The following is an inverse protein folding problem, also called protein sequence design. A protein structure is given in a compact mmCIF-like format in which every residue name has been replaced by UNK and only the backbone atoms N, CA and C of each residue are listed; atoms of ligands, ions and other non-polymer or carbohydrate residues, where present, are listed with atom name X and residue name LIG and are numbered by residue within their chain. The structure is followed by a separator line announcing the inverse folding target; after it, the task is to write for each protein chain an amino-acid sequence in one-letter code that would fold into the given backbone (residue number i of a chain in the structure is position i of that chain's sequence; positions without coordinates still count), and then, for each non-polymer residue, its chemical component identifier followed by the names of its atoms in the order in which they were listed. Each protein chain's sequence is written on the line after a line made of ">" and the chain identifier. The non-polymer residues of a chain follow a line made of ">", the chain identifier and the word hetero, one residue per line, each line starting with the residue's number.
data_IF_549186459139
#
_entry.id   IF_549186459139
#
_cell.length_a   1.000
_cell.length_b   1.000
_cell.length_c   1.000
_cell.angle_alpha   90.00
_cell.angle_beta   90.00
_cell.angle_gamma   90.00
#
_symmetry.space_group_name_H-M   'P 1'
#
loop_
_entity.id
_entity.type
_entity.pdbx_description
1 polymer ?
#
# COMPACT_ATOMS: atom_id res chain seq x y z
N UNK A 1 2.31 0.78 -34.37
CA UNK A 1 2.66 -0.30 -35.06
C UNK A 1 3.39 -1.09 -33.84
N UNK A 2 2.72 -1.62 -33.15
CA UNK A 2 3.32 -2.95 -32.43
C UNK A 2 2.65 -3.61 -31.05
N UNK A 3 1.68 -4.42 -32.10
CA UNK A 3 0.95 -5.84 -31.52
C UNK A 3 0.73 -6.99 -31.99
N UNK A 4 1.41 -7.67 -32.31
CA UNK A 4 1.73 -9.17 -32.50
C UNK A 4 2.49 -9.88 -31.49
N UNK A 5 2.01 -11.26 -30.95
CA UNK A 5 2.72 -12.15 -30.27
C UNK A 5 2.41 -12.16 -28.77
N UNK A 6 0.91 -12.78 -28.52
CA UNK A 6 1.06 -13.33 -27.09
C UNK A 6 -0.40 -14.28 -27.98
N UNK A 7 0.89 -15.72 -28.37
CA UNK A 7 -0.39 -16.68 -28.63
C UNK A 7 -1.16 -17.34 -27.14
N UNK A 8 -2.75 -17.75 -27.37
CA UNK A 8 -2.72 -18.35 -26.08
C UNK A 8 -2.76 -19.56 -25.56
N UNK A 9 -2.72 -19.70 -24.18
CA UNK A 9 -2.01 -20.96 -23.61
C UNK A 9 -3.03 -22.70 -23.73
N UNK A 10 -2.72 -22.56 -24.80
CA UNK A 10 -3.16 -24.24 -25.48
C UNK A 10 -2.69 -25.33 -24.97
N UNK A 11 -1.81 -25.45 -24.18
CA UNK A 11 -0.86 -26.17 -24.26
C UNK A 11 -0.71 -27.44 -22.63
N UNK A 12 -1.27 -26.21 -21.64
CA UNK A 12 -1.96 -26.64 -20.23
C UNK A 12 -2.14 -28.15 -20.38
N UNK A 13 -2.98 -28.22 -21.14
CA UNK A 13 -4.01 -29.19 -20.82
C UNK A 13 -3.53 -30.99 -21.53
N UNK A 14 -2.67 -30.53 -22.63
CA UNK A 14 -1.59 -31.61 -23.20
C UNK A 14 -0.94 -31.93 -21.62
N UNK A 15 0.22 -31.27 -21.17
CA UNK A 15 1.11 -31.05 -20.44
C UNK A 15 0.63 -32.43 -18.91
N UNK A 16 -0.56 -32.21 -18.65
CA UNK A 16 -1.59 -32.70 -17.44
C UNK A 16 -1.83 -34.45 -17.68
N UNK A 17 -2.24 -34.43 -19.22
CA UNK A 17 -1.91 -35.81 -20.17
C UNK A 17 -1.39 -36.17 -19.90
N UNK A 18 0.08 -36.24 -20.45
CA UNK A 18 1.21 -36.72 -20.48
C UNK A 18 1.92 -37.26 -19.01
N UNK A 19 1.60 -36.06 -18.36
CA UNK A 19 1.80 -36.47 -16.43
C UNK A 19 1.18 -37.89 -15.78
N UNK A 20 0.00 -37.62 -16.24
CA UNK A 20 -1.20 -38.86 -15.91
C UNK A 20 -0.25 -40.73 -16.43
N UNK A 21 0.04 -39.98 -17.93
CA UNK A 21 0.82 -41.52 -18.27
C UNK A 21 1.79 -41.63 -17.86
N UNK A 22 2.80 -41.08 -17.31
CA UNK A 22 4.22 -40.94 -17.03
C UNK A 22 3.70 -41.50 -15.45
N UNK A 23 3.13 -40.78 -14.80
CA UNK A 23 3.00 -41.71 -13.20
C UNK A 23 2.27 -43.25 -13.38
N UNK A 24 1.14 -43.60 -14.26
CA UNK A 24 0.60 -44.95 -14.44
C UNK A 24 1.42 -45.87 -15.43
N UNK A 25 2.88 -45.74 -15.35
CA UNK A 25 4.22 -46.60 -16.09
C UNK A 25 4.83 -46.89 -15.00
N UNK A 26 4.63 -48.52 -14.82
CA UNK A 26 4.98 -49.09 -13.93
C UNK A 26 6.71 -49.57 -14.02
N UNK A 27 7.50 -48.86 -15.19
CA UNK A 27 8.82 -49.19 -15.21
C UNK A 27 9.74 -48.31 -14.51
N UNK A 28 8.86 -47.05 -13.94
CA UNK A 28 9.30 -46.36 -13.67
C UNK A 28 9.33 -46.53 -12.33
N UNK A 29 10.54 -46.58 -11.55
CA UNK A 29 11.37 -46.28 -9.74
C UNK A 29 10.09 -45.89 -9.26
N UNK A 30 9.36 -46.04 -8.07
CA UNK A 30 8.88 -45.97 -7.05
C UNK A 30 8.91 -44.42 -6.12
N UNK A 31 9.75 -44.25 -5.88
CA UNK A 31 10.63 -42.62 -5.28
C UNK A 31 10.43 -41.73 -6.35
N UNK A 32 10.75 -41.83 -7.37
CA UNK A 32 10.70 -40.79 -8.97
C UNK A 32 9.23 -40.28 -9.26
N UNK A 33 8.71 -41.37 -9.16
CA UNK A 33 6.75 -41.43 -9.24
C UNK A 33 6.54 -40.34 -7.91
N UNK A 34 6.68 -40.79 -6.97
CA UNK A 34 6.24 -39.91 -5.99
C UNK A 34 6.98 -38.50 -5.78
N UNK A 35 8.21 -38.12 -6.18
CA UNK A 35 8.26 -36.90 -6.43
C UNK A 35 7.96 -35.77 -7.85
N UNK A 36 7.41 -36.97 -9.09
CA UNK A 36 6.47 -36.27 -10.07
C UNK A 36 4.83 -36.02 -9.56
N UNK A 37 4.43 -37.02 -8.97
CA UNK A 37 3.14 -36.91 -8.28
C UNK A 37 3.28 -35.34 -7.38
N UNK A 38 3.89 -35.37 -6.12
CA UNK A 38 4.37 -34.22 -5.54
C UNK A 38 4.54 -32.47 -6.66
N UNK A 39 5.35 -32.37 -7.23
CA UNK A 39 5.67 -31.26 -8.27
C UNK A 39 4.83 -31.28 -9.52
N UNK A 40 3.83 -32.08 -9.24
CA UNK A 40 2.10 -32.11 -10.17
C UNK A 40 1.16 -31.34 -9.79
N UNK A 41 1.23 -31.54 -8.16
CA UNK A 41 0.29 -30.99 -6.70
C UNK A 41 0.78 -29.30 -6.94
N UNK A 42 2.20 -29.15 -6.57
CA UNK A 42 2.48 -28.08 -6.38
C UNK A 42 2.25 -27.24 -7.73
N UNK A 43 2.37 -27.67 -8.89
CA UNK A 43 2.00 -27.08 -10.08
C UNK A 43 0.26 -26.47 -10.29
N UNK A 44 -0.47 -27.36 -9.74
CA UNK A 44 -1.95 -27.41 -9.54
C UNK A 44 -2.36 -25.92 -8.65
N UNK A 45 -1.43 -26.00 -7.15
CA UNK A 45 -1.59 -25.43 -6.33
C UNK A 45 -1.02 -23.98 -7.17
N UNK A 46 -0.04 -23.77 -7.66
CA UNK A 46 0.72 -22.87 -7.85
C UNK A 46 -0.52 -22.14 -9.15
N UNK A 47 -1.19 -22.87 -10.25
CA UNK A 47 -1.73 -22.37 -11.02
C UNK A 47 -3.31 -21.83 -10.54
N UNK A 48 -4.08 -22.29 -9.23
CA UNK A 48 -4.70 -21.83 -8.81
C UNK A 48 -4.76 -20.85 -7.99
N UNK A 49 -3.24 -20.03 -7.73
CA UNK A 49 -2.80 -19.16 -6.85
C UNK A 49 -2.36 -18.10 -8.20
N UNK A 50 -1.73 -18.56 -9.17
CA UNK A 50 -1.58 -17.36 -10.05
C UNK A 50 -2.89 -17.22 -10.86
N UNK A 51 -4.23 -17.88 -10.68
CA UNK A 51 -5.71 -17.75 -11.07
C UNK A 51 -6.36 -16.48 -10.65
N UNK A 52 -6.40 -17.12 -9.18
CA UNK A 52 -6.43 -15.81 -7.98
C UNK A 52 -5.68 -14.64 -7.93
N UNK A 53 -4.65 -14.54 -8.11
CA UNK A 53 -3.69 -12.85 -8.20
C UNK A 53 -4.41 -13.22 -9.29
N UNK A 54 -5.00 -13.02 -10.48
CA UNK A 54 -5.34 -11.95 -11.83
C UNK A 54 -6.51 -11.94 -11.59
N UNK A 55 -7.62 -12.62 -10.70
CA UNK A 55 -8.46 -12.00 -10.17
C UNK A 55 -8.30 -10.95 -9.08
N UNK A 56 -7.56 -10.68 -8.68
CA UNK A 56 -7.44 -9.62 -7.54
C UNK A 56 -6.74 -8.81 -8.12
N UNK A 57 -6.21 -8.55 -8.92
CA UNK A 57 -5.16 -7.65 -9.82
C UNK A 57 -6.90 -7.03 -10.97
N UNK A 58 -7.28 -7.51 -11.63
CA UNK A 58 -8.63 -6.97 -12.36
C UNK A 58 -9.57 -6.50 -11.45
N UNK A 59 -9.53 -7.12 -10.57
CA UNK A 59 -10.59 -5.95 -9.36
C UNK A 59 -9.62 -4.24 -9.09
N UNK A 60 -8.57 -4.94 -8.79
CA UNK A 60 -7.92 -3.52 -8.15
C UNK A 60 -7.97 -2.79 -9.31
N UNK A 61 -7.64 -3.18 -10.84
CA UNK A 61 -7.17 -2.26 -11.83
C UNK A 61 -8.83 -1.76 -12.23
N UNK A 62 -9.73 -2.32 -11.58
CA UNK A 62 -11.15 -1.45 -11.26
C UNK A 62 -11.56 -0.90 -11.03
N UNK A 63 -10.96 -0.67 -9.69
CA UNK A 63 -10.99 0.12 -8.67
C UNK A 63 -10.26 1.37 -9.21
N UNK A 64 -9.26 1.57 -9.66
CA UNK A 64 -8.50 2.44 -10.04
C UNK A 64 -9.24 3.03 -10.83
N UNK A 65 -9.89 2.40 -12.05
CA UNK A 65 -10.29 3.16 -12.95
C UNK A 65 -11.87 4.18 -12.64
N UNK A 66 -12.45 3.41 -11.60
CA UNK A 66 -13.90 4.05 -10.49
C UNK A 66 -13.05 4.89 -10.07
N UNK A 67 -12.45 4.73 -8.86
CA UNK A 67 -11.64 6.49 -8.67
C UNK A 67 -11.06 7.39 -9.86
N UNK A 68 -10.27 6.94 -10.60
CA UNK A 68 -10.64 8.06 -11.58
C UNK A 68 -11.44 8.41 -11.82
N UNK A 69 -12.81 8.17 -12.09
CA UNK A 69 -13.57 8.58 -12.59
C UNK A 69 -14.03 9.49 -11.92
N UNK A 70 -14.53 9.12 -10.40
CA UNK A 70 -15.39 9.60 -9.53
C UNK A 70 -14.40 11.09 -9.31
N UNK A 71 -12.97 10.91 -9.64
CA UNK A 71 -12.05 12.14 -9.36
C UNK A 71 -12.19 12.81 -10.66
N UNK A 72 -12.42 12.76 -11.87
CA UNK A 72 -12.43 13.58 -13.08
C UNK A 72 -14.13 14.59 -13.38
N UNK A 73 -15.37 13.48 -12.74
CA UNK A 73 -16.47 13.99 -12.30
C UNK A 73 -16.47 15.18 -11.07
N UNK A 74 -15.51 15.09 -10.07
CA UNK A 74 -15.55 16.10 -8.98
C UNK A 74 -14.35 17.25 -9.50
N UNK A 75 -13.28 17.15 -10.20
CA UNK A 75 -12.69 18.68 -10.80
C UNK A 75 -13.93 19.25 -12.03
N UNK A 76 -14.52 18.55 -12.44
CA UNK A 76 -15.61 19.01 -13.37
C UNK A 76 -16.67 19.97 -12.54
N UNK A 77 -17.07 19.12 -11.44
CA UNK A 77 -17.79 19.92 -10.59
C UNK A 77 -17.18 21.15 -9.48
N UNK A 78 -16.16 21.20 -9.83
CA UNK A 78 -15.50 21.99 -8.63
C UNK A 78 -14.90 23.40 -9.73
N UNK A 79 -15.13 23.58 -11.01
CA UNK A 79 -14.93 24.46 -11.48
C UNK A 79 -15.60 25.73 -11.23
N UNK A 80 -15.26 26.95 -10.56
CA UNK A 80 -15.44 27.89 -9.79
C UNK A 80 -16.22 29.06 -10.64
N UNK A 81 -17.83 28.97 -10.36
CA UNK A 81 -18.45 29.70 -10.78
C UNK A 81 -17.78 31.23 -10.65
N UNK A 82 -17.26 32.10 -11.64
CA UNK A 82 -17.16 33.77 -11.39
C UNK A 82 -17.72 34.50 -10.00
N UNK A 83 -17.02 34.30 -9.06
CA UNK A 83 -17.49 34.84 -7.61
C UNK A 83 -17.99 36.50 -7.97
N UNK A 84 -19.16 36.58 -7.57
CA UNK A 84 -19.73 37.90 -7.51
C UNK A 84 -19.72 38.44 -5.76
N UNK A 85 -18.82 39.85 -5.96
CA UNK A 85 -18.40 40.22 -4.61
C UNK A 85 -19.72 40.57 -4.07
N UNK A 86 -20.44 40.26 -2.84
CA UNK A 86 -21.01 40.78 -1.53
C UNK A 86 -20.00 40.87 -0.57
N UNK A 87 -21.12 42.40 -0.14
CA UNK A 87 -20.13 43.15 1.18
C UNK A 87 -20.65 42.36 2.43
N UNK A 88 -20.09 41.89 3.25
CA UNK A 88 -20.07 41.20 4.00
C UNK A 88 -20.80 42.37 5.21
N UNK A 89 -21.94 42.29 6.17
CA UNK A 89 -22.48 42.85 7.51
C UNK A 89 -22.29 41.51 8.63
N UNK A 90 -21.68 42.51 9.55
CA UNK A 90 -21.56 42.26 11.16
C UNK A 90 -22.46 41.14 11.30
N UNK A 91 -22.13 40.04 11.82
CA UNK A 91 -23.07 38.83 13.43
C UNK A 91 -21.97 38.70 13.86
N UNK A 92 -21.86 38.98 15.51
CA UNK A 92 -20.91 38.45 16.29
C UNK A 92 -21.27 37.13 17.17
N UNK A 93 -20.79 36.03 16.68
CA UNK A 93 -20.73 35.09 17.44
C UNK A 93 -19.24 34.28 17.96
N UNK A 94 -19.37 34.01 18.94
CA UNK A 94 -17.67 33.95 19.68
C UNK A 94 -17.37 32.39 18.69
N UNK A 95 -16.51 32.94 17.93
CA UNK A 95 -15.19 31.94 17.65
C UNK A 95 -14.41 32.29 18.24
N UNK A 96 -13.78 31.10 19.05
CA UNK A 96 -12.19 30.79 19.74
C UNK A 96 -11.14 31.36 18.33
N UNK A 97 -10.45 32.15 18.63
CA UNK A 97 -9.82 33.04 18.03
C UNK A 97 -8.23 31.85 17.44
N UNK A 98 -8.48 31.78 15.69
CA UNK A 98 -7.42 30.84 15.59
C UNK A 98 -6.20 31.80 15.72
N UNK A 99 -5.20 31.00 16.70
CA UNK A 99 -4.06 31.09 17.04
C UNK A 99 -3.05 30.81 15.69
N UNK A 100 -3.46 31.74 14.54
CA UNK A 100 -2.27 32.43 13.50
C UNK A 100 -1.34 32.37 13.53
N UNK A 101 -0.25 31.96 14.64
CA UNK A 101 1.22 31.91 15.07
C UNK A 101 1.80 30.24 14.43
N UNK A 102 0.79 29.80 13.88
CA UNK A 102 1.61 28.28 13.69
C UNK A 102 2.84 28.86 12.59
N UNK A 103 4.03 28.84 13.46
CA UNK A 103 5.72 28.98 12.85
C UNK A 103 5.58 28.55 11.00
N UNK A 104 5.61 29.02 10.24
CA UNK A 104 6.05 28.84 8.96
C UNK A 104 6.66 27.64 8.63
N UNK A 105 7.89 27.11 9.44
CA UNK A 105 8.47 26.40 9.73
C UNK A 105 7.84 25.06 10.27
N UNK A 106 6.49 25.01 11.03
CA UNK A 106 5.64 24.17 11.20
C UNK A 106 5.19 23.43 10.28
N UNK A 107 4.69 24.45 8.78
CA UNK A 107 4.11 23.94 8.15
C UNK A 107 4.94 23.44 7.15
N UNK A 108 5.81 23.62 6.77
CA UNK A 108 6.90 23.51 6.14
C UNK A 108 7.66 21.70 6.38
N UNK A 109 8.12 21.44 7.63
CA UNK A 109 8.24 20.27 8.76
C UNK A 109 6.78 19.55 8.92
N UNK A 110 5.43 19.53 8.90
CA UNK A 110 4.19 18.93 8.46
C UNK A 110 4.31 18.38 7.08
N UNK A 111 4.38 19.00 6.17
CA UNK A 111 3.96 19.24 4.91
C UNK A 111 5.34 17.87 4.10
N UNK A 112 6.21 17.73 4.70
CA UNK A 112 7.57 16.72 4.48
C UNK A 112 7.67 15.54 5.31
N UNK A 113 6.55 15.72 6.68
CA UNK A 113 6.59 14.59 7.51
C UNK A 113 5.31 13.33 7.10
N UNK A 114 5.90 12.19 7.33
CA UNK A 114 4.59 10.79 7.19
C UNK A 114 4.56 10.63 8.46
N UNK A 115 3.56 10.08 8.35
CA UNK A 115 2.79 9.31 9.18
C UNK A 115 2.02 8.00 9.85
N UNK A 116 2.22 7.28 10.42
CA UNK A 116 2.30 5.92 10.38
C UNK A 116 1.55 5.47 11.77
N UNK A 117 0.20 5.01 11.73
CA UNK A 117 -0.74 4.17 12.50
C UNK A 117 -0.83 3.21 12.46
N UNK A 118 -0.87 2.17 14.24
CA UNK A 118 -1.08 0.72 13.32
C UNK A 118 -0.09 -0.20 14.04
N UNK A 119 1.22 0.78 14.07
CA UNK A 119 2.33 -0.04 14.45
C UNK A 119 2.69 -1.16 15.80
N UNK A 120 3.07 -2.06 15.73
CA UNK A 120 3.12 -2.95 16.81
C UNK A 120 4.16 -2.01 17.99
N UNK A 121 3.77 -1.90 18.97
CA UNK A 121 5.07 -1.27 19.72
C UNK A 121 5.48 -2.22 19.96
N UNK A 122 7.20 -2.38 20.57
CA UNK A 122 7.99 -2.77 20.97
C UNK A 122 8.63 -2.46 22.89
N UNK A 123 7.70 -4.09 23.32
CA UNK A 123 7.99 -4.34 24.84
C UNK A 123 9.42 -4.27 25.56
N UNK A 124 10.32 -4.37 24.70
CA UNK A 124 12.10 -4.18 25.42
C UNK A 124 11.65 -3.27 25.94
N UNK A 125 13.12 -3.81 27.11
CA UNK A 125 13.11 -2.79 28.50
C UNK A 125 13.75 -1.45 28.52
N UNK A 126 14.33 -1.86 28.11
CA UNK A 126 15.56 -0.24 27.30
C UNK A 126 14.61 0.20 25.89
N UNK A 127 15.16 1.54 25.98
CA UNK A 127 14.63 2.79 25.32
C UNK A 127 14.87 2.61 23.91
N UNK A 128 16.50 2.82 24.00
CA UNK A 128 17.33 2.55 22.88
C UNK A 128 16.70 1.19 22.39
N UNK A 129 16.68 0.18 22.43
CA UNK A 129 16.08 -1.20 21.84
C UNK A 129 14.15 -0.59 21.24
N UNK A 130 13.84 0.23 22.01
CA UNK A 130 12.65 0.14 21.29
C UNK A 130 12.81 1.49 20.26
N UNK A 131 13.41 2.53 20.63
CA UNK A 131 13.38 3.53 19.48
C UNK A 131 14.01 2.85 18.35
N UNK A 132 15.05 2.12 18.25
CA UNK A 132 15.56 1.31 17.15
C UNK A 132 14.16 0.17 16.42
N UNK A 133 14.12 -0.64 16.90
CA UNK A 133 12.61 -1.49 16.92
C UNK A 133 11.48 -0.34 15.95
N UNK A 134 11.24 0.75 16.26
CA UNK A 134 10.68 1.40 15.67
C UNK A 134 10.97 1.84 14.63
N UNK A 135 12.50 2.38 13.96
CA UNK A 135 12.95 3.42 13.48
C UNK A 135 13.04 2.15 12.57
N UNK A 136 13.79 0.59 12.40
CA UNK A 136 13.18 -0.19 11.52
C UNK A 136 12.15 -0.72 11.11
N UNK A 137 11.21 -0.53 11.85
CA UNK A 137 9.68 -0.61 11.54
C UNK A 137 9.63 0.28 10.12
N UNK A 138 9.39 1.70 10.28
CA UNK A 138 9.34 3.11 9.68
C UNK A 138 10.46 1.96 8.17
N UNK A 139 11.42 2.02 8.16
CA UNK A 139 12.24 1.73 7.15
C UNK A 139 11.97 0.62 6.37
N UNK A 140 11.52 0.17 7.25
CA UNK A 140 10.40 -1.85 6.14
C UNK A 140 9.42 -1.13 5.63
N UNK A 141 8.67 -0.29 5.98
CA UNK A 141 7.29 0.17 5.54
C UNK A 141 7.71 1.13 4.16
N UNK A 142 8.72 2.21 4.04
CA UNK A 142 9.43 2.80 3.16
C UNK A 142 9.79 1.98 1.86
N UNK A 143 10.31 1.12 2.42
CA UNK A 143 10.99 -0.02 1.20
C UNK A 143 10.20 -0.56 0.92
N UNK A 144 8.98 -1.24 1.12
CA UNK A 144 7.66 -1.90 0.94
C UNK A 144 6.46 -0.76 0.07
N UNK A 145 7.12 0.41 0.21
CA UNK A 145 6.26 1.44 -0.31
C UNK A 145 6.76 2.75 -1.53
N UNK A 146 7.88 1.42 -1.96
CA UNK A 146 9.18 1.88 -2.74
C UNK A 146 8.88 3.45 -2.86
N UNK A 147 9.34 4.00 -1.46
CA UNK A 147 9.37 5.60 -1.04
C UNK A 147 11.36 5.50 -1.58
N UNK A 148 11.20 6.62 -2.18
CA UNK A 148 12.83 6.77 -2.84
C UNK A 148 13.78 7.63 -1.80
N UNK A 149 13.77 7.64 -0.26
CA UNK A 149 14.15 8.45 0.84
C UNK A 149 14.41 7.33 1.94
N UNK A 150 15.16 7.98 2.53
CA UNK A 150 15.70 7.21 3.89
C UNK A 150 15.03 8.12 4.96
N UNK A 151 14.70 7.68 6.51
CA UNK A 151 14.06 8.36 7.41
C UNK A 151 15.01 8.98 8.14
N UNK A 152 14.85 10.60 8.58
CA UNK A 152 15.85 10.80 9.20
C UNK A 152 16.15 11.18 11.03
N UNK A 153 14.71 10.90 11.04
CA UNK A 153 14.32 10.99 12.76
C UNK A 153 12.82 10.18 12.77
N UNK A 154 12.67 9.04 13.99
CA UNK A 154 11.19 8.76 13.93
C UNK A 154 11.02 9.10 15.46
N UNK A 155 9.82 9.39 16.17
CA UNK A 155 9.43 9.45 17.29
C UNK A 155 8.12 8.89 17.26
N UNK A 156 7.68 8.91 18.77
CA UNK A 156 6.48 8.59 18.98
C UNK A 156 5.48 9.36 19.44
N UNK A 157 4.15 9.73 18.38
CA UNK A 157 3.30 11.01 19.24
C UNK A 157 2.67 10.66 20.09
N UNK A 158 2.55 10.76 21.65
CA UNK A 158 2.03 9.67 22.74
C UNK A 158 1.14 8.98 22.59
N UNK A 159 0.11 8.89 23.51
CA UNK A 159 -0.98 8.02 23.70
C UNK A 159 -2.35 8.08 23.03
N UNK A 160 -2.62 7.00 22.54
CA UNK A 160 -4.01 7.42 21.29
C UNK A 160 -4.90 7.52 22.50
N UNK A 161 -5.40 8.83 22.19
CA UNK A 161 -6.67 9.64 23.30
C UNK A 161 -8.16 9.08 22.42
N UNK A 162 -9.18 8.25 23.40
CA UNK A 162 -10.15 7.94 22.48
C UNK A 162 -11.23 8.92 22.05
N UNK A 163 -10.91 10.07 23.13
CA UNK A 163 -11.78 11.31 23.02
C UNK A 163 -11.23 12.29 21.38
N UNK A 164 -9.72 12.15 21.25
CA UNK A 164 -9.26 13.08 20.57
C UNK A 164 -8.53 11.84 19.51
N UNK A 165 -8.97 11.07 18.22
CA UNK A 165 -8.41 10.01 17.80
C UNK A 165 -7.23 10.94 16.75
N UNK A 166 -5.66 11.37 17.50
CA UNK A 166 -4.53 10.73 17.35
C UNK A 166 -3.46 10.62 17.85
N UNK A 167 -3.36 9.02 16.79
CA UNK A 167 -2.02 8.77 17.38
C UNK A 167 -0.96 8.03 15.89
N UNK A 168 -0.60 9.08 15.70
CA UNK A 168 0.38 8.90 14.34
C UNK A 168 1.45 9.10 15.04
N UNK A 169 2.86 7.98 14.43
CA UNK A 169 4.13 8.43 14.42
C UNK A 169 4.78 9.65 13.37
N UNK A 170 5.39 10.79 13.82
CA UNK A 170 5.24 11.98 12.96
C UNK A 170 6.65 11.96 12.81
N UNK A 171 7.60 12.03 11.66
CA UNK A 171 8.28 12.88 11.27
C UNK A 171 9.36 12.44 10.04
N UNK A 172 9.24 12.94 8.18
CA UNK A 172 10.43 12.83 7.71
C UNK A 172 10.80 13.91 7.62
N UNK A 173 12.30 14.32 7.46
CA UNK A 173 12.79 15.67 7.29
C UNK A 173 13.51 15.14 5.62
N UNK A 174 12.76 15.50 4.59
CA UNK A 174 13.46 15.20 3.50
C UNK A 174 14.58 16.31 3.25
N UNK A 175 16.10 16.02 3.49
CA UNK A 175 16.74 17.12 2.98
C UNK A 175 16.79 18.04 1.58
N UNK A 176 16.33 19.27 1.57
CA UNK A 176 16.28 20.20 0.47
C UNK A 176 17.66 20.42 0.00
N UNK A 177 17.67 19.37 -1.24
CA UNK A 177 18.69 19.64 -2.42
C UNK A 177 18.52 21.48 -2.58
#
# INVERSE_FOLDING_TARGET
>A
MRSKLFAPPSTTSDLDSQAEAVLRDNSIPLPLRTVISLLFEDKRHLLVMMNYSRKVNDVITGLKEEIFNLNNLLSILSDPAPSASFPSASGKTASSLPDSNHSFYDEIERSRSLVFAGLSESRADTASSRVLHDFNAVCEIMDFLPIGCSPVTAYRLGRFNPHFPTCEYRRHVFPSD
#
